data_IF_598591959339
#
_entry.id   IF_598591959339
#
_cell.length_a   1.000
_cell.length_b   1.000
_cell.length_c   1.000
_cell.angle_alpha   90.00
_cell.angle_beta   90.00
_cell.angle_gamma   90.00
#
_symmetry.space_group_name_H-M   'P 1'
#
loop_
_entity.id
_entity.type
_entity.pdbx_description
1 polymer ?
#
# COMPACT_ATOMS: atom_id res chain seq x y z
N UNK A 1 -30.84 0.46 -14.10
CA UNK A 1 -30.87 0.60 -12.56
C UNK A 1 -31.04 1.54 -11.51
N UNK A 2 -31.73 2.18 -10.81
CA UNK A 2 -31.68 3.58 -10.08
C UNK A 2 -30.81 3.22 -8.58
N UNK A 3 -30.25 4.32 -8.81
CA UNK A 3 -29.51 4.46 -7.22
C UNK A 3 -30.00 4.69 -6.64
N UNK A 4 -29.59 4.20 -5.16
CA UNK A 4 -30.31 4.96 -3.96
C UNK A 4 -29.73 6.20 -3.13
N UNK A 5 -30.46 6.56 -2.52
CA UNK A 5 -30.37 8.25 -2.08
C UNK A 5 -28.49 8.14 -1.55
N UNK A 6 -28.22 7.12 -0.66
CA UNK A 6 -26.95 6.73 -0.24
C UNK A 6 -25.72 7.04 -1.48
N UNK A 7 -26.05 6.08 -2.08
CA UNK A 7 -25.17 5.90 -3.30
C UNK A 7 -24.95 7.45 -4.20
N UNK A 8 -25.94 7.95 -4.44
CA UNK A 8 -25.83 9.23 -4.76
C UNK A 8 -25.28 10.48 -4.26
N UNK A 9 -25.40 10.38 -2.99
CA UNK A 9 -24.52 11.19 -2.14
C UNK A 9 -23.22 11.21 -1.78
N UNK A 10 -22.33 9.56 -1.84
CA UNK A 10 -21.38 9.02 -2.11
C UNK A 10 -20.78 9.86 -3.33
N UNK A 11 -21.48 9.30 -4.31
CA UNK A 11 -20.85 10.15 -5.88
C UNK A 11 -20.78 11.40 -5.62
N UNK A 12 -21.62 12.35 -5.38
CA UNK A 12 -21.96 13.84 -5.53
C UNK A 12 -20.52 14.01 -4.34
N UNK A 13 -20.22 13.80 -3.49
CA UNK A 13 -18.78 13.81 -2.47
C UNK A 13 -17.49 13.59 -2.90
N UNK A 14 -17.47 12.57 -4.28
CA UNK A 14 -16.15 12.47 -5.01
C UNK A 14 -16.00 13.56 -5.50
N UNK A 15 -14.48 14.11 -5.34
CA UNK A 15 -13.98 15.14 -6.10
C UNK A 15 -12.76 14.30 -7.10
N UNK A 16 -13.19 14.14 -8.13
CA UNK A 16 -12.65 13.84 -9.61
C UNK A 16 -11.23 14.08 -9.44
N UNK A 17 -10.76 15.54 -9.55
CA UNK A 17 -9.64 16.30 -10.02
C UNK A 17 -8.67 15.55 -8.60
N UNK A 18 -8.99 15.58 -7.73
CA UNK A 18 -8.42 15.43 -6.35
C UNK A 18 -8.06 13.47 -6.63
N UNK A 19 -8.90 12.77 -6.74
CA UNK A 19 -8.50 11.46 -7.35
C UNK A 19 -6.85 11.35 -8.34
N UNK A 20 -7.34 12.10 -9.34
CA UNK A 20 -6.61 12.10 -10.12
C UNK A 20 -5.25 12.25 -10.34
N UNK A 21 -5.12 13.69 -9.27
CA UNK A 21 -3.94 13.89 -8.14
C UNK A 21 -3.00 13.16 -7.88
N UNK A 22 -4.01 12.78 -6.97
CA UNK A 22 -3.68 11.56 -5.76
C UNK A 22 -2.71 10.81 -6.57
N UNK A 23 -3.30 10.15 -7.48
CA UNK A 23 -2.87 9.11 -8.63
C UNK A 23 -2.03 9.52 -9.31
N UNK A 24 -1.17 11.00 -9.72
CA UNK A 24 -0.21 10.81 -10.87
C UNK A 24 0.85 11.33 -9.05
N UNK A 25 0.45 11.32 -8.23
CA UNK A 25 1.68 11.21 -7.07
C UNK A 25 1.95 10.31 -7.08
N UNK A 26 0.78 9.35 -6.92
CA UNK A 26 1.66 7.45 -6.41
C UNK A 26 2.80 7.15 -7.73
N UNK A 27 1.74 7.52 -9.01
CA UNK A 27 2.94 7.27 -10.27
C UNK A 27 4.11 8.01 -10.28
N UNK A 28 4.17 8.70 -9.39
CA UNK A 28 5.42 8.97 -9.53
C UNK A 28 6.79 8.94 -9.01
N UNK A 29 6.44 8.24 -7.99
CA UNK A 29 7.31 7.31 -6.94
C UNK A 29 7.54 5.71 -7.91
N UNK A 30 9.11 6.13 -7.92
CA UNK A 30 9.73 4.79 -8.45
C UNK A 30 9.60 3.34 -8.00
N UNK A 31 8.23 2.59 -8.31
CA UNK A 31 7.65 1.44 -8.05
C UNK A 31 8.90 0.69 -8.21
N UNK A 32 10.19 0.23 -8.29
CA UNK A 32 11.02 -1.33 -8.60
C UNK A 32 10.85 -2.06 -8.04
N UNK A 33 10.78 -3.12 -8.02
CA UNK A 33 10.54 -4.47 -7.56
C UNK A 33 11.69 -4.50 -6.50
N UNK A 34 11.19 -4.60 -5.33
CA UNK A 34 12.40 -4.64 -4.28
C UNK A 34 13.00 -3.37 -3.11
N UNK A 35 12.51 -2.02 -4.12
CA UNK A 35 12.07 -0.40 -3.64
C UNK A 35 11.54 0.14 -3.47
N UNK A 36 9.87 -0.60 -3.45
CA UNK A 36 8.33 -0.41 -2.97
C UNK A 36 8.50 0.39 -1.99
N UNK A 37 9.54 0.92 -1.15
CA UNK A 37 8.87 1.21 0.60
C UNK A 37 8.86 2.55 0.57
N UNK A 38 9.03 3.68 -0.76
CA UNK A 38 9.12 4.98 -0.74
C UNK A 38 7.17 4.82 -1.29
N UNK A 39 6.78 4.09 -1.65
CA UNK A 39 5.59 3.98 -2.47
C UNK A 39 4.61 3.48 -1.19
N UNK A 40 5.11 2.38 -0.14
CA UNK A 40 4.11 1.75 0.79
C UNK A 40 4.05 2.86 2.02
N UNK A 41 5.35 3.71 2.03
CA UNK A 41 5.44 4.87 3.51
C UNK A 41 4.59 5.84 2.94
N UNK A 42 4.37 6.08 1.63
CA UNK A 42 2.96 6.98 0.87
C UNK A 42 1.81 7.36 1.06
N UNK A 43 1.43 5.27 0.48
CA UNK A 43 0.60 5.54 1.06
C UNK A 43 -0.25 4.95 2.06
N UNK A 44 0.74 4.40 3.24
CA UNK A 44 0.11 4.39 4.62
C UNK A 44 -0.10 6.14 5.52
N UNK A 45 0.82 6.74 4.80
CA UNK A 45 0.51 8.40 5.06
C UNK A 45 -1.09 8.94 4.89
N UNK A 46 -1.31 8.56 3.27
CA UNK A 46 -2.58 8.87 2.65
C UNK A 46 -3.38 8.45 3.38
N UNK A 47 -3.72 6.82 4.10
CA UNK A 47 -4.91 6.27 4.39
C UNK A 47 -4.87 6.60 5.76
N UNK A 48 -3.83 7.20 7.02
CA UNK A 48 -3.97 7.44 8.15
C UNK A 48 -4.46 9.26 8.03
N UNK A 49 -4.12 9.57 6.76
CA UNK A 49 -4.86 11.21 6.60
C UNK A 49 -6.03 11.07 6.24
N UNK A 50 -6.80 10.35 5.81
CA UNK A 50 -8.02 9.80 5.62
C UNK A 50 -9.33 9.17 7.03
N UNK A 51 -8.47 8.93 7.78
CA UNK A 51 -8.67 8.51 9.36
C UNK A 51 -8.97 6.88 8.94
N UNK A 52 -8.37 6.37 8.28
CA UNK A 52 -8.43 5.25 7.78
C UNK A 52 -7.42 4.21 9.02
N UNK A 53 -7.78 3.10 9.73
CA UNK A 53 -6.80 1.95 10.62
C UNK A 53 -5.90 1.62 9.68
N UNK A 54 -4.88 1.83 10.01
CA UNK A 54 -3.53 1.26 9.48
C UNK A 54 -2.72 0.89 10.09
N UNK A 55 -2.12 -0.61 9.98
CA UNK A 55 -0.98 -1.53 9.86
C UNK A 55 0.10 -0.97 9.20
N UNK A 56 1.45 -0.93 9.64
CA UNK A 56 2.63 -0.52 8.96
C UNK A 56 3.74 -1.01 9.98
N UNK A 57 4.48 -1.89 9.47
CA UNK A 57 5.55 -2.68 10.02
C UNK A 57 7.19 -2.60 9.43
N UNK A 58 8.34 -2.55 9.98
CA UNK A 58 9.30 -2.79 8.97
C UNK A 58 9.65 -4.43 9.39
N UNK A 59 10.04 -4.67 8.80
CA UNK A 59 10.30 -6.26 7.99
C UNK A 59 11.86 -7.13 8.38
N UNK A 60 11.90 -7.71 9.24
CA UNK A 60 12.95 -7.87 9.53
C UNK A 60 13.84 -9.39 8.82
N UNK A 61 14.05 -8.66 6.92
CA UNK A 61 14.27 -9.85 6.28
C UNK A 61 15.37 -10.96 6.88
N UNK A 62 16.25 -10.61 7.73
CA UNK A 62 17.39 -11.50 7.84
C UNK A 62 17.25 -12.38 8.86
N UNK A 63 15.89 -11.80 9.83
CA UNK A 63 15.10 -13.17 10.58
C UNK A 63 14.12 -13.83 9.76
N UNK A 64 13.41 -13.24 8.95
CA UNK A 64 12.59 -13.91 7.94
C UNK A 64 13.25 -15.01 7.36
N UNK A 65 14.40 -14.82 6.70
CA UNK A 65 15.24 -15.68 5.78
C UNK A 65 15.30 -17.50 6.89
N UNK A 66 15.74 -17.10 7.83
CA UNK A 66 15.93 -18.64 8.95
C UNK A 66 14.64 -19.20 8.84
N UNK A 67 13.45 -18.59 8.59
CA UNK A 67 12.27 -19.28 9.21
C UNK A 67 11.96 -20.68 8.11
N UNK A 68 11.25 -21.70 8.59
CA UNK A 68 11.66 -22.86 8.09
C UNK A 68 10.63 -22.63 6.67
N UNK A 69 9.39 -21.96 7.07
CA UNK A 69 8.37 -21.94 5.88
C UNK A 69 8.63 -20.37 4.69
N UNK A 70 9.63 -19.59 4.80
CA UNK A 70 10.11 -19.20 4.34
C UNK A 70 9.98 -19.24 2.54
N UNK A 71 9.29 -18.52 1.87
CA UNK A 71 8.95 -18.92 0.46
C UNK A 71 10.54 -18.93 -0.53
N UNK A 72 11.35 -17.96 0.19
CA UNK A 72 12.34 -17.37 -0.84
C UNK A 72 12.41 -16.00 -1.44
N UNK A 73 12.94 -15.78 -1.91
CA UNK A 73 13.10 -14.00 -2.77
C UNK A 73 13.43 -14.11 -4.05
N UNK A 74 12.67 -13.80 -4.81
CA UNK A 74 12.82 -13.10 -6.04
C UNK A 74 13.92 -12.04 -6.13
N UNK A 75 14.08 -11.08 -5.56
CA UNK A 75 14.83 -9.56 -5.32
C UNK A 75 15.74 -9.56 -3.78
N UNK A 76 16.82 -9.75 -3.74
CA UNK A 76 17.30 -9.45 -3.19
C UNK A 76 17.19 -8.19 -2.51
N UNK A 77 16.57 -8.66 -1.05
CA UNK A 77 15.96 -7.11 -0.13
C UNK A 77 17.29 -7.16 1.28
N UNK A 78 18.28 -7.86 1.23
CA UNK A 78 19.02 -7.29 2.36
C UNK A 78 19.73 -5.81 2.71
N UNK A 79 19.81 -5.13 1.15
CA UNK A 79 20.43 -3.63 1.39
C UNK A 79 19.39 -3.04 1.04
N UNK A 80 18.22 -3.02 1.18
CA UNK A 80 16.83 -2.07 1.60
C UNK A 80 15.97 -2.42 2.35
N UNK A 81 15.39 -1.31 2.77
CA UNK A 81 14.34 -1.23 3.39
C UNK A 81 13.02 -2.45 3.04
N UNK A 82 12.68 -3.36 4.34
CA UNK A 82 11.32 -3.75 3.76
C UNK A 82 10.37 -3.20 5.10
N UNK A 83 9.08 -3.25 4.74
CA UNK A 83 8.19 -2.72 4.93
C UNK A 83 6.55 -3.35 4.70
N UNK A 84 5.98 -4.10 6.09
CA UNK A 84 4.29 -4.46 5.92
C UNK A 84 3.42 -2.88 5.86
N UNK A 85 2.24 -2.93 5.11
CA UNK A 85 1.94 -2.13 4.90
C UNK A 85 0.26 -2.86 4.75
N UNK A 86 -1.32 -2.49 5.84
CA UNK A 86 -2.10 -2.93 5.79
C UNK A 86 -3.39 -2.23 6.10
N UNK A 87 -4.54 -2.18 5.36
CA UNK A 87 -5.97 -0.77 5.52
C UNK A 87 -6.93 -1.58 5.88
N UNK A 88 -7.73 -1.10 5.86
CA UNK A 88 -9.11 -1.21 6.78
C UNK A 88 -9.76 -2.16 5.03
N UNK A 89 -10.51 -3.33 5.66
CA UNK A 89 -11.19 -4.32 4.82
C UNK A 89 -10.66 -4.93 3.78
N UNK A 90 -9.57 -5.33 4.14
CA UNK A 90 -8.82 -6.68 3.95
C UNK A 90 -7.41 -6.60 3.47
N UNK A 91 -6.13 -7.05 3.97
CA UNK A 91 -5.17 -7.61 4.16
C UNK A 91 -4.35 -7.41 2.92
N UNK A 92 -4.08 -6.50 2.11
CA UNK A 92 -3.04 -6.10 1.41
C UNK A 92 -1.87 -6.62 1.72
N UNK A 93 -1.19 -7.01 2.17
CA UNK A 93 0.74 -7.27 2.35
C UNK A 93 1.00 -7.02 0.87
N UNK A 94 1.47 -6.47 0.61
CA UNK A 94 2.15 -6.01 -0.66
C UNK A 94 3.85 -6.53 -0.34
N UNK A 95 3.73 -7.87 -0.87
CA UNK A 95 4.55 -8.81 -0.87
C UNK A 95 4.70 -8.26 -2.38
N UNK A 96 5.20 -7.17 -2.94
CA UNK A 96 5.44 -7.44 -4.29
C UNK A 96 6.39 -8.37 -4.69
N UNK A 97 5.90 -9.71 -5.52
CA UNK A 97 6.42 -10.64 -5.85
C UNK A 97 5.42 -11.23 -6.95
N UNK A 98 6.07 -10.69 -8.48
CA UNK A 98 5.23 -11.17 -9.79
C UNK A 98 5.70 -10.00 -10.41
#
# INVERSE_FOLDING_TARGET
>A
MMLTAIEQKVLAALDEDRLVETFRVLLRIPDITGQETEAQHWLGKQMLELGLDVDMWTIDVAELQHHAAFPGMEVDRSQHEAVGLVGPGKAVVVLAGG
#
